data_IF_375175163493
#
_entry.id   IF_375175163493
#
_cell.length_a   1.000
_cell.length_b   1.000
_cell.length_c   1.000
_cell.angle_alpha   90.00
_cell.angle_beta   90.00
_cell.angle_gamma   90.00
#
_symmetry.space_group_name_H-M   'P 1'
#
loop_
_entity.id
_entity.type
_entity.pdbx_description
1 polymer ?
#
# COMPACT_ATOMS: atom_id res chain seq x y z
N UNK A 1 4.37 44.42 9.31
CA UNK A 1 5.63 43.64 9.73
C UNK A 1 5.64 42.20 10.05
N UNK A 2 5.24 41.22 9.22
CA UNK A 2 5.84 40.67 8.22
C UNK A 2 6.53 38.92 9.31
N UNK A 3 5.86 37.93 9.22
CA UNK A 3 6.38 36.80 8.73
C UNK A 3 5.31 36.23 8.14
N UNK A 4 5.19 36.27 7.07
CA UNK A 4 4.33 35.02 5.85
C UNK A 4 4.67 33.79 6.43
N UNK A 5 3.92 33.18 6.45
CA UNK A 5 4.36 31.65 6.46
C UNK A 5 4.70 31.41 5.34
N UNK A 6 6.18 30.78 5.24
CA UNK A 6 6.34 30.29 4.19
C UNK A 6 5.78 28.65 4.21
N UNK A 7 4.92 28.17 3.31
CA UNK A 7 4.23 27.13 3.06
C UNK A 7 6.14 26.08 2.78
N UNK A 8 6.82 26.16 3.62
CA UNK A 8 7.58 25.13 3.14
C UNK A 8 7.42 24.25 2.35
N UNK A 9 7.76 23.82 1.32
CA UNK A 9 7.70 22.82 -0.17
C UNK A 9 7.39 21.54 0.24
N UNK A 10 6.77 20.72 0.09
CA UNK A 10 6.44 19.68 0.92
C UNK A 10 7.56 18.54 0.45
N UNK A 11 8.87 18.23 1.64
CA UNK A 11 9.87 17.50 1.56
C UNK A 11 9.60 15.96 1.27
N UNK A 12 10.37 15.55 0.12
CA UNK A 12 10.39 14.53 -0.97
C UNK A 12 11.48 13.34 0.16
N UNK A 13 11.28 12.05 -0.22
CA UNK A 13 11.85 11.32 0.71
C UNK A 13 13.83 11.15 0.61
N UNK A 14 14.02 11.97 0.04
CA UNK A 14 15.57 12.20 0.06
C UNK A 14 15.94 13.46 0.66
N UNK A 15 15.09 14.24 0.65
CA UNK A 15 15.21 15.43 1.70
C UNK A 15 15.34 15.11 3.24
N UNK A 16 14.09 14.16 3.42
CA UNK A 16 13.82 13.50 4.67
C UNK A 16 15.04 12.47 4.97
N UNK A 17 16.01 11.68 4.51
CA UNK A 17 16.71 10.81 4.45
C UNK A 17 17.95 11.96 4.43
N UNK A 18 17.85 13.07 3.92
CA UNK A 18 19.57 13.44 4.34
C UNK A 18 19.27 13.97 5.64
N UNK A 19 18.52 14.75 5.93
CA UNK A 19 18.26 15.49 7.26
C UNK A 19 18.26 14.53 8.26
N UNK A 20 17.73 13.41 8.25
CA UNK A 20 18.10 12.26 9.19
C UNK A 20 18.96 11.24 8.81
N UNK A 21 20.18 11.89 8.07
CA UNK A 21 21.45 11.21 8.72
C UNK A 21 22.33 12.16 8.91
N UNK A 22 22.14 13.32 8.75
CA UNK A 22 23.08 14.70 9.72
C UNK A 22 22.86 14.71 11.39
N UNK A 23 24.23 14.46 11.80
CA UNK A 23 24.48 14.21 13.09
C UNK A 23 23.92 15.47 14.15
N UNK A 24 23.96 16.25 13.68
CA UNK A 24 23.49 17.23 14.00
C UNK A 24 21.88 17.38 14.38
N UNK A 25 21.06 16.86 13.90
CA UNK A 25 19.69 16.80 13.68
C UNK A 25 19.36 15.66 14.81
N UNK A 26 18.85 16.00 16.03
CA UNK A 26 17.99 15.32 17.39
C UNK A 26 16.89 14.73 16.60
N UNK A 27 16.44 13.86 16.88
CA UNK A 27 15.23 13.08 16.64
C UNK A 27 13.86 13.52 16.86
N UNK A 28 14.17 14.34 18.08
CA UNK A 28 13.13 15.70 18.69
C UNK A 28 12.29 16.44 17.94
N UNK A 29 14.30 17.29 17.18
CA UNK A 29 13.89 18.38 16.48
C UNK A 29 12.95 17.41 14.94
N UNK A 30 13.89 16.85 14.36
CA UNK A 30 12.94 16.16 13.21
C UNK A 30 11.24 16.03 13.42
N UNK A 31 10.92 14.98 14.67
CA UNK A 31 9.80 14.10 14.27
C UNK A 31 8.72 16.37 14.21
N UNK A 32 9.32 16.94 15.86
CA UNK A 32 8.59 18.03 15.30
C UNK A 32 8.39 18.91 14.44
N UNK A 33 9.70 19.27 13.11
CA UNK A 33 9.61 20.10 12.09
C UNK A 33 8.78 19.15 10.82
N UNK A 34 9.16 18.05 11.14
CA UNK A 34 8.60 17.14 10.04
C UNK A 34 6.82 16.40 9.95
N UNK A 35 6.51 17.14 11.29
CA UNK A 35 4.98 16.43 11.44
C UNK A 35 4.06 16.51 10.26
N UNK A 36 3.77 17.28 9.16
CA UNK A 36 3.02 16.83 8.32
C UNK A 36 3.51 16.26 7.05
N UNK A 37 4.80 15.48 7.17
CA UNK A 37 5.50 14.31 6.49
C UNK A 37 4.98 13.07 6.82
N UNK A 38 4.99 12.68 8.28
CA UNK A 38 4.23 11.51 8.80
C UNK A 38 2.98 11.14 7.74
N UNK A 39 2.92 9.71 7.54
CA UNK A 39 2.12 9.15 7.15
C UNK A 39 0.91 8.72 8.13
N UNK A 40 0.53 9.97 8.08
CA UNK A 40 -1.10 9.96 8.95
C UNK A 40 -2.16 9.54 7.90
N UNK A 41 -2.43 8.48 7.31
CA UNK A 41 -3.04 7.97 6.47
C UNK A 41 -4.69 7.29 7.02
N UNK A 42 -5.42 7.63 6.79
CA UNK A 42 -6.61 7.18 7.23
C UNK A 42 -6.95 5.93 6.75
N UNK A 43 -6.69 5.16 7.22
CA UNK A 43 -6.82 3.66 6.00
C UNK A 43 -7.92 3.27 6.27
N UNK A 44 -9.11 3.57 6.81
CA UNK A 44 -10.35 3.32 6.46
C UNK A 44 -10.87 4.51 5.24
N UNK A 45 -10.85 5.17 5.18
CA UNK A 45 -10.98 6.94 4.03
C UNK A 45 -10.08 6.38 2.70
N UNK A 46 -8.87 6.06 2.65
CA UNK A 46 -8.06 5.44 1.39
C UNK A 46 -8.31 3.79 1.23
N UNK A 47 -8.90 2.85 2.06
CA UNK A 47 -9.81 1.77 1.30
C UNK A 47 -11.31 1.89 0.57
N UNK A 48 -11.60 3.24 1.31
CA UNK A 48 -13.02 3.45 0.82
C UNK A 48 -13.00 4.26 -0.22
N UNK A 49 -12.05 4.67 -0.50
CA UNK A 49 -11.94 5.85 -1.63
C UNK A 49 -11.46 5.01 -3.26
N UNK A 50 -10.69 3.91 -2.70
CA UNK A 50 -9.89 3.01 -3.62
C UNK A 50 -11.16 1.64 -4.64
N UNK A 51 -12.23 1.30 -2.89
CA UNK A 51 -13.49 0.46 -3.02
C UNK A 51 -14.59 1.23 -4.07
N UNK A 52 -14.70 2.85 -3.61
CA UNK A 52 -15.38 3.56 -4.65
C UNK A 52 -15.44 3.69 -6.29
N UNK A 53 -13.89 4.38 -6.27
CA UNK A 53 -13.30 4.14 -8.02
C UNK A 53 -13.34 2.82 -8.48
N UNK A 54 -13.66 1.61 -7.92
CA UNK A 54 -13.45 0.20 -8.36
C UNK A 54 -15.23 0.14 -9.14
N UNK A 55 -16.27 0.59 -8.35
CA UNK A 55 -17.21 0.71 -9.13
C UNK A 55 -17.56 -1.04 -8.78
N UNK A 56 -17.29 -1.50 -7.91
CA UNK A 56 -17.26 -3.17 -7.54
C UNK A 56 -18.57 -3.01 -6.65
N UNK A 57 -19.32 -4.03 -5.90
CA UNK A 57 -19.82 -4.21 -5.18
C UNK A 57 -18.79 -4.71 -3.88
N UNK A 58 -19.62 -4.73 -2.93
CA UNK A 58 -18.39 -5.40 -1.55
C UNK A 58 -18.13 -6.51 -1.56
N UNK A 59 -19.81 -7.33 -1.80
CA UNK A 59 -19.75 -8.44 -2.17
C UNK A 59 -18.75 -9.21 -3.02
N UNK A 60 -18.93 -8.70 -4.35
CA UNK A 60 -17.78 -8.89 -5.34
C UNK A 60 -16.56 -8.68 -5.11
N UNK A 61 -16.13 -7.75 -4.03
CA UNK A 61 -14.68 -7.85 -3.74
C UNK A 61 -14.39 -8.70 -2.68
N UNK A 62 -15.04 -9.17 -1.69
CA UNK A 62 -15.26 -10.31 -0.90
C UNK A 62 -14.96 -11.93 -1.40
N UNK A 63 -15.83 -11.92 -2.42
CA UNK A 63 -15.69 -13.32 -3.46
C UNK A 63 -14.11 -13.26 -4.09
N UNK A 64 -14.10 -12.63 -4.79
CA UNK A 64 -12.98 -12.30 -5.63
C UNK A 64 -11.49 -11.96 -5.32
N UNK A 65 -11.35 -11.54 -3.69
CA UNK A 65 -10.31 -11.76 -2.70
C UNK A 65 -9.77 -12.80 -1.90
N UNK A 66 -10.99 -13.61 -2.14
CA UNK A 66 -11.61 -14.48 -1.51
C UNK A 66 -11.18 -14.05 0.40
N UNK A 67 -11.94 -13.41 0.62
CA UNK A 67 -11.98 -12.90 1.94
C UNK A 67 -13.00 -13.08 2.96
N UNK A 68 -13.11 -13.61 4.49
CA UNK A 68 -13.91 -13.80 5.05
C UNK A 68 -14.70 -12.41 5.27
N UNK A 69 -16.23 -12.61 5.27
CA UNK A 69 -17.27 -11.00 5.36
C UNK A 69 -16.53 -10.56 6.59
N UNK A 70 -16.15 -10.81 7.84
CA UNK A 70 -15.45 -10.28 9.22
C UNK A 70 -14.18 -9.87 8.48
N UNK A 71 -12.98 -10.16 7.98
CA UNK A 71 -11.76 -9.75 7.99
C UNK A 71 -12.11 -8.35 6.67
N UNK A 72 -12.96 -8.80 5.66
CA UNK A 72 -13.19 -7.53 4.79
C UNK A 72 -13.38 -6.16 5.40
N UNK A 73 -14.47 -6.33 6.39
CA UNK A 73 -15.02 -5.25 7.35
C UNK A 73 -14.09 -4.94 7.98
N UNK A 74 -13.00 -5.29 8.93
CA UNK A 74 -11.93 -5.14 9.76
C UNK A 74 -11.24 -3.97 9.03
N UNK A 75 -10.52 -4.40 7.95
CA UNK A 75 -9.49 -3.86 6.94
C UNK A 75 -10.19 -2.52 6.24
N UNK A 76 -11.58 -2.56 5.84
CA UNK A 76 -12.69 -1.47 4.94
C UNK A 76 -12.42 -0.22 6.37
N UNK A 77 -12.96 -0.51 7.43
CA UNK A 77 -12.90 0.08 8.52
C UNK A 77 -11.51 0.39 9.31
N UNK A 78 -10.79 0.43 8.86
CA UNK A 78 -9.24 0.52 9.71
C UNK A 78 -8.90 -0.23 10.83
N UNK A 79 -9.84 -0.90 11.18
CA UNK A 79 -9.76 -1.77 12.59
C UNK A 79 -8.19 -2.62 12.36
N UNK A 80 -8.36 -3.40 11.31
CA UNK A 80 -7.61 -4.03 10.81
C UNK A 80 -6.34 -3.87 9.85
N UNK A 81 -5.10 -3.93 10.30
CA UNK A 81 -3.85 -3.79 8.67
C UNK A 81 -3.70 -4.93 8.03
N UNK A 82 -4.01 -5.12 6.55
CA UNK A 82 -3.84 -6.49 6.28
C UNK A 82 -2.50 -6.43 6.03
N UNK A 83 -1.91 -7.78 6.11
CA UNK A 83 -0.86 -8.46 5.58
C UNK A 83 -0.31 -8.47 3.96
N UNK A 84 0.59 -8.24 3.92
CA UNK A 84 1.64 -7.95 2.17
C UNK A 84 0.63 -8.88 1.31
N UNK A 85 0.39 -10.11 1.77
CA UNK A 85 -0.29 -10.95 0.59
C UNK A 85 -1.76 -10.87 0.46
N UNK A 86 -2.42 -10.74 1.62
CA UNK A 86 -3.72 -9.68 1.58
C UNK A 86 -3.93 -8.63 1.29
N UNK A 87 -2.62 -7.78 1.04
CA UNK A 87 -2.98 -6.47 0.06
C UNK A 87 -2.83 -6.52 -1.20
N UNK A 88 -2.04 -7.81 -1.67
CA UNK A 88 -2.13 -8.06 -2.78
C UNK A 88 -3.51 -8.49 -3.57
N UNK A 89 -3.82 -9.41 -3.08
CA UNK A 89 -5.08 -10.20 -3.05
C UNK A 89 -6.26 -9.00 -3.52
N UNK A 90 -6.31 -8.18 -2.66
CA UNK A 90 -7.17 -7.17 -2.47
C UNK A 90 -6.92 -6.23 -3.89
N UNK A 91 -5.54 -5.63 -4.18
CA UNK A 91 -5.14 -5.31 -5.36
C UNK A 91 -5.91 -6.18 -6.71
N UNK A 92 -5.46 -7.31 -6.75
CA UNK A 92 -6.03 -8.08 -7.62
C UNK A 92 -7.28 -8.23 -8.06
N UNK A 93 -7.77 -8.35 -6.63
CA UNK A 93 -9.69 -8.44 -7.02
C UNK A 93 -10.41 -6.61 -7.51
N UNK A 94 -9.74 -5.79 -6.60
CA UNK A 94 -10.04 -4.76 -7.43
C UNK A 94 -9.30 -3.97 -8.63
N UNK A 95 -8.63 -5.02 -9.52
CA UNK A 95 -7.84 -4.77 -10.76
C UNK A 95 -7.06 -2.96 -9.95
N UNK A 96 -6.52 -3.19 -9.31
CA UNK A 96 -5.53 -1.89 -8.84
C UNK A 96 -4.61 -1.64 -10.34
N UNK A 97 -4.26 -0.09 -10.59
CA UNK A 97 -2.45 -0.64 -10.99
C UNK A 97 -1.12 -0.65 -9.96
N UNK A 98 -0.13 -1.13 -10.61
CA UNK A 98 1.00 -1.12 -10.09
C UNK A 98 1.14 0.01 -8.94
N UNK A 99 0.99 0.98 -9.42
CA UNK A 99 1.16 2.49 -8.52
C UNK A 99 0.06 2.79 -7.34
N UNK A 100 -1.21 2.30 -7.64
CA UNK A 100 -2.38 2.09 -6.45
C UNK A 100 -1.56 1.09 -5.28
N UNK A 101 -1.42 -0.15 -5.48
CA UNK A 101 -0.64 -1.27 -5.11
C UNK A 101 0.35 -0.60 -4.62
N UNK A 102 1.41 -0.24 -4.82
CA UNK A 102 2.47 -0.11 -4.26
C UNK A 102 2.66 0.94 -2.78
N UNK A 103 1.49 1.75 -3.36
CA UNK A 103 0.43 2.58 -2.17
C UNK A 103 0.23 2.12 -1.43
N UNK A 104 -0.88 1.07 -1.55
CA UNK A 104 -1.50 0.57 -0.59
C UNK A 104 -0.50 0.08 0.28
N UNK A 105 0.90 -0.85 -0.56
CA UNK A 105 1.52 -1.52 0.97
C UNK A 105 2.05 -0.88 1.69
N UNK A 106 2.86 0.61 0.93
CA UNK A 106 3.28 1.65 1.68
C UNK A 106 2.48 1.90 2.76
N UNK A 107 1.76 2.47 2.89
CA UNK A 107 0.20 2.86 3.51
C UNK A 107 0.20 2.18 4.59
N UNK A 108 -0.61 0.70 4.51
CA UNK A 108 -0.36 -0.39 5.12
C UNK A 108 1.20 -0.65 6.28
N UNK A 109 2.15 0.02 6.08
CA UNK A 109 3.64 -0.15 6.52
C UNK A 109 3.83 -1.70 5.81
N UNK A 110 3.96 -2.46 5.10
CA UNK A 110 4.34 -3.16 4.34
C UNK A 110 5.75 -2.82 3.35
N UNK A 111 6.21 -4.19 2.82
CA UNK A 111 7.63 -4.14 1.88
C UNK A 111 6.83 -3.99 0.54
N UNK A 112 7.56 -2.49 -0.15
CA UNK A 112 6.83 -2.43 -1.53
C UNK A 112 7.28 -3.62 -2.27
N UNK A 113 6.62 -4.06 -3.62
CA UNK A 113 6.83 -5.54 -4.93
C UNK A 113 8.20 -4.99 -5.24
N UNK A 114 9.07 -5.89 -5.51
CA UNK A 114 10.60 -5.54 -6.16
C UNK A 114 10.94 -6.18 -6.96
N UNK A 115 10.83 -6.08 -8.60
CA UNK A 115 11.10 -6.92 -9.79
C UNK A 115 12.26 -8.03 -9.80
N UNK A 116 13.40 -7.23 -8.75
CA UNK A 116 14.18 -8.26 -8.70
C UNK A 116 14.02 -9.74 -7.62
N UNK A 117 13.37 -9.37 -7.13
CA UNK A 117 12.82 -10.44 -6.46
C UNK A 117 11.76 -11.68 -7.09
N UNK A 118 11.95 -12.75 -7.50
CA UNK A 118 11.41 -13.46 -8.39
C UNK A 118 9.44 -13.78 -7.94
N UNK A 119 9.56 -13.55 -7.25
CA UNK A 119 8.50 -14.16 -6.20
C UNK A 119 7.29 -12.32 -7.00
N UNK A 120 7.91 -11.11 -6.31
CA UNK A 120 7.26 -9.71 -6.67
C UNK A 120 7.42 -9.87 -8.29
N UNK A 121 8.40 -10.33 -9.02
CA UNK A 121 7.91 -10.12 -10.31
C UNK A 121 7.19 -10.92 -11.15
N UNK A 122 6.69 -11.79 -10.45
CA UNK A 122 5.59 -12.31 -10.98
C UNK A 122 4.21 -11.88 -10.77
N UNK A 123 4.43 -11.28 -9.14
CA UNK A 123 2.67 -10.77 -8.66
C UNK A 123 2.85 -9.41 -9.46
N UNK A 124 3.57 -8.13 -9.92
CA UNK A 124 4.28 -7.40 -10.44
C UNK A 124 3.15 -7.55 -12.38
N UNK A 125 4.03 -8.65 -12.07
CA UNK A 125 3.40 -9.17 -13.94
C UNK A 125 1.58 -9.63 -14.44
N UNK A 126 1.45 -10.00 -12.71
CA UNK A 126 -0.03 -10.43 -12.78
C UNK A 126 -0.65 -9.38 -12.77
N UNK A 127 -0.69 -8.17 -11.41
CA UNK A 127 -1.02 -6.48 -11.35
C UNK A 127 -1.43 -5.96 -12.67
N UNK A 128 -0.10 -5.94 -13.70
CA UNK A 128 -0.27 -4.93 -14.84
C UNK A 128 -1.08 -6.22 -15.72
N UNK A 129 -1.23 -7.00 -16.31
CA UNK A 129 -1.84 -7.92 -16.96
C UNK A 129 -3.37 -8.08 -16.08
N UNK A 130 -3.71 -7.69 -14.64
CA UNK A 130 -4.99 -7.86 -14.68
C UNK A 130 -5.57 -8.93 -14.28
N UNK A 131 -4.57 -9.77 -14.14
CA UNK A 131 -4.92 -11.41 -14.05
C UNK A 131 -5.70 -11.57 -12.45
N UNK A 132 -6.79 -12.84 -12.40
CA UNK A 132 -7.37 -12.71 -10.77
C UNK A 132 -6.34 -13.56 -10.23
N UNK A 133 -6.74 -13.36 -8.61
CA UNK A 133 -5.73 -14.07 -7.61
C UNK A 133 -5.45 -15.66 -7.89
N UNK A 134 -6.50 -16.17 -8.85
CA UNK A 134 -6.27 -18.05 -9.11
C UNK A 134 -4.89 -18.29 -10.06
N UNK A 135 -5.20 -17.23 -11.69
CA UNK A 135 -4.01 -16.94 -12.27
C UNK A 135 -2.71 -17.23 -11.82
N UNK A 136 -2.66 -15.89 -10.82
CA UNK A 136 -1.22 -15.24 -9.89
C UNK A 136 -0.62 -16.65 -9.51
N UNK A 137 -1.60 -16.88 -8.41
CA UNK A 137 -1.46 -18.30 -7.57
C UNK A 137 -0.45 -19.55 -8.63
N UNK A 138 -1.72 -19.69 -9.46
CA UNK A 138 -0.88 -21.18 -10.64
C UNK A 138 0.50 -20.59 -10.89
N UNK A 139 0.57 -19.16 -11.69
CA UNK A 139 1.89 -18.96 -12.00
C UNK A 139 2.79 -18.70 -10.72
N UNK A 140 2.74 -18.67 -9.77
CA UNK A 140 3.69 -18.64 -8.55
C UNK A 140 4.10 -19.77 -7.97
N UNK A 141 2.85 -21.09 -7.93
CA UNK A 141 3.46 -22.33 -7.89
C UNK A 141 3.96 -23.16 -8.62
N UNK A 142 3.85 -22.65 -10.40
CA UNK A 142 4.58 -23.52 -11.13
C UNK A 142 5.57 -23.25 -11.75
N UNK A 143 5.83 -21.65 -10.88
CA UNK A 143 7.36 -21.42 -10.61
C UNK A 143 7.86 -21.37 -9.75
N UNK A 144 7.43 -22.19 -8.66
CA UNK A 144 8.25 -22.98 -7.53
C UNK A 144 8.14 -21.64 -6.18
N UNK A 145 7.23 -20.49 -6.53
CA UNK A 145 7.20 -19.50 -5.23
C UNK A 145 6.34 -19.74 -3.98
N UNK A 146 6.10 -19.34 -3.32
CA UNK A 146 5.17 -19.23 -2.34
C UNK A 146 3.94 -18.64 -2.73
N UNK A 147 2.75 -19.40 -2.72
CA UNK A 147 1.41 -18.77 -2.81
C UNK A 147 1.02 -17.42 -1.98
N UNK A 148 0.17 -16.63 -1.98
CA UNK A 148 -0.74 -15.59 -1.77
C UNK A 148 -1.66 -16.17 -0.17
N UNK A 149 -0.96 -15.92 0.66
CA UNK A 149 -1.78 -16.24 2.01
C UNK A 149 -2.96 -14.94 1.94
#
# INVERSE_FOLDING_TARGET
MSVSGIKTAEKNTNDLMEELSDDKVSIENYIKDNTDSFVNVDLSNFWKGIIRKSGMTKSDIINKSDFSYVYFYDVINGRKTPSRDKIIRLALALKLSLDECQTALKFCGRSQLYPRIKRDSIIIHGINRNLCIYEVSDNLLSLGEEDLK
#
